data_IF_276359707798
#
_entry.id   IF_276359707798
#
_cell.length_a   1.000
_cell.length_b   1.000
_cell.length_c   1.000
_cell.angle_alpha   90.00
_cell.angle_beta   90.00
_cell.angle_gamma   90.00
#
_symmetry.space_group_name_H-M   'P 1'
#
loop_
_entity.id
_entity.type
_entity.pdbx_description
1 polymer ?
#
# COMPACT_ATOMS: atom_id res chain seq x y z
N UNK A 1 -28.15 8.20 -15.13
CA UNK A 1 -27.97 7.82 -14.32
C UNK A 1 -26.64 6.30 -13.84
N UNK A 2 -26.15 6.21 -14.88
CA UNK A 2 -24.88 5.27 -14.98
C UNK A 2 -23.84 5.85 -14.25
N UNK A 3 -23.59 7.22 -14.03
CA UNK A 3 -22.53 7.56 -13.68
C UNK A 3 -22.53 7.77 -11.98
N UNK A 4 -23.92 7.76 -11.71
CA UNK A 4 -24.25 8.07 -9.78
C UNK A 4 -24.31 6.61 -9.78
N UNK A 5 -24.85 5.45 -10.48
CA UNK A 5 -24.09 3.83 -9.97
C UNK A 5 -22.55 3.75 -9.70
N UNK A 6 -22.18 4.33 -10.76
CA UNK A 6 -20.53 3.98 -10.33
C UNK A 6 -19.91 5.12 -9.37
N UNK A 7 -19.71 6.47 -9.22
CA UNK A 7 -19.59 7.03 -8.51
C UNK A 7 -19.83 7.04 -6.62
N UNK A 8 -20.95 6.63 -6.70
CA UNK A 8 -21.63 6.22 -5.50
C UNK A 8 -21.18 5.54 -4.68
N UNK A 9 -20.58 4.26 -5.21
CA UNK A 9 -20.11 3.27 -4.08
C UNK A 9 -18.51 3.44 -3.66
N UNK A 10 -17.90 4.33 -4.94
CA UNK A 10 -16.27 4.99 -4.74
C UNK A 10 -16.23 5.83 -3.62
N UNK A 11 -17.37 7.12 -3.35
CA UNK A 11 -17.94 8.33 -2.71
C UNK A 11 -17.97 7.61 -1.32
N UNK A 12 -19.03 6.71 -1.08
CA UNK A 12 -19.32 5.92 0.05
C UNK A 12 -18.13 5.21 0.66
N UNK A 13 -17.09 4.38 -0.09
CA UNK A 13 -16.03 4.06 0.18
C UNK A 13 -15.06 4.82 0.98
N UNK A 14 -15.36 5.85 0.57
CA UNK A 14 -14.42 7.37 1.13
C UNK A 14 -14.80 8.43 2.09
N UNK A 15 -16.24 8.26 2.02
CA UNK A 15 -16.91 9.31 3.38
C UNK A 15 -17.08 8.08 4.47
N UNK A 16 -17.36 6.96 4.23
CA UNK A 16 -17.50 5.85 5.32
C UNK A 16 -16.74 6.08 5.90
N UNK A 17 -15.17 5.82 6.16
CA UNK A 17 -14.45 5.55 7.12
C UNK A 17 -13.76 6.63 8.01
N UNK A 18 -13.74 7.74 6.84
CA UNK A 18 -13.52 9.09 7.34
C UNK A 18 -14.64 9.55 8.37
N UNK A 19 -15.83 8.96 8.09
CA UNK A 19 -17.09 10.03 9.45
C UNK A 19 -16.55 8.72 10.60
N UNK A 20 -16.39 7.39 10.37
CA UNK A 20 -16.30 6.16 11.05
C UNK A 20 -15.00 6.47 12.23
N UNK A 21 -14.21 7.10 11.68
CA UNK A 21 -12.74 7.22 12.17
C UNK A 21 -12.87 8.38 13.22
N UNK A 22 -13.46 9.58 12.45
CA UNK A 22 -13.93 11.08 13.13
C UNK A 22 -14.66 10.76 14.71
N UNK A 23 -15.67 10.04 14.28
CA UNK A 23 -16.41 9.60 15.76
C UNK A 23 -16.10 8.51 16.59
N UNK A 24 -14.98 7.83 16.28
CA UNK A 24 -14.83 6.97 16.97
C UNK A 24 -13.33 6.94 17.79
N UNK A 25 -12.14 7.83 17.20
CA UNK A 25 -11.42 8.64 17.49
C UNK A 25 -11.64 10.01 18.59
N UNK A 26 -12.75 11.07 18.15
CA UNK A 26 -12.50 11.77 18.57
C UNK A 26 -13.60 12.24 19.37
N UNK A 27 -14.59 11.76 18.92
CA UNK A 27 -16.10 12.02 20.01
C UNK A 27 -16.04 10.75 21.04
N UNK A 28 -15.39 9.54 21.34
CA UNK A 28 -15.21 8.59 21.75
C UNK A 28 -15.00 9.08 23.38
N UNK A 29 -15.38 9.18 24.34
CA UNK A 29 -15.48 9.64 25.49
C UNK A 29 -13.65 8.53 26.10
N UNK A 30 -13.00 9.16 26.78
CA UNK A 30 -11.56 8.97 26.97
C UNK A 30 -11.25 9.73 27.66
N UNK A 31 -11.15 8.51 29.23
CA UNK A 31 -10.63 9.27 30.21
C UNK A 31 -8.94 9.30 30.80
N UNK A 32 -8.27 9.43 29.67
CA UNK A 32 -6.65 9.93 29.59
C UNK A 32 -5.88 8.94 30.41
N UNK A 33 -5.94 7.83 31.04
CA UNK A 33 -5.48 7.09 31.54
C UNK A 33 -4.59 5.94 31.26
N UNK A 34 -5.25 5.34 29.61
CA UNK A 34 -4.46 4.52 28.76
C UNK A 34 -3.44 4.89 28.04
N UNK A 35 -2.86 6.17 28.18
CA UNK A 35 -2.09 6.73 27.70
C UNK A 35 -1.01 6.32 27.92
N UNK A 36 -0.31 5.27 27.90
CA UNK A 36 1.29 4.89 28.00
C UNK A 36 2.32 5.61 26.65
N UNK A 37 3.14 6.65 26.80
CA UNK A 37 4.22 7.45 26.56
C UNK A 37 4.98 6.14 26.23
N UNK A 38 5.42 5.14 26.76
CA UNK A 38 6.62 4.11 26.54
C UNK A 38 6.44 3.09 25.74
N UNK A 39 5.10 3.02 24.91
CA UNK A 39 5.06 2.30 24.06
C UNK A 39 5.29 2.84 22.75
N UNK A 40 5.56 1.92 21.85
CA UNK A 40 6.13 2.35 20.13
C UNK A 40 5.15 3.16 19.33
N UNK A 41 3.69 2.88 19.79
CA UNK A 41 2.78 3.57 19.22
C UNK A 41 2.46 4.86 20.54
N UNK A 42 2.89 6.14 20.42
CA UNK A 42 2.47 6.88 21.77
C UNK A 42 0.66 6.73 21.76
N UNK A 43 0.20 6.67 23.09
CA UNK A 43 -1.22 6.14 23.27
C UNK A 43 -1.20 4.72 22.65
N UNK A 44 -1.05 3.60 23.88
CA UNK A 44 -1.42 2.14 23.46
C UNK A 44 -2.05 1.46 23.01
N UNK A 45 -3.39 2.39 22.79
CA UNK A 45 -4.46 2.05 21.74
C UNK A 45 -5.57 3.04 21.64
N UNK A 46 -6.44 2.92 20.60
CA UNK A 46 -7.62 3.96 20.52
C UNK A 46 -8.28 3.52 22.04
N UNK A 47 -9.10 4.77 22.55
CA UNK A 47 -10.13 4.63 23.31
C UNK A 47 -10.98 3.54 23.24
N UNK A 48 -11.73 3.79 22.20
CA UNK A 48 -12.66 2.92 21.52
C UNK A 48 -12.42 1.56 21.56
N UNK A 49 -10.88 0.83 20.86
CA UNK A 49 -10.91 -0.20 21.21
C UNK A 49 -10.59 -0.82 22.03
N UNK A 50 -10.30 -0.37 22.90
CA UNK A 50 -9.97 -1.14 24.70
C UNK A 50 -11.36 -1.36 24.91
N UNK A 51 -11.96 -0.08 25.58
CA UNK A 51 -13.22 -0.06 26.46
C UNK A 51 -14.28 -0.25 25.91
N UNK A 52 -14.56 -0.39 24.73
CA UNK A 52 -15.56 -0.89 23.35
C UNK A 52 -15.22 -2.41 22.62
N UNK A 53 -15.05 -3.24 22.99
CA UNK A 53 -14.59 -4.81 22.40
C UNK A 53 -15.60 -5.18 21.39
N UNK A 54 -16.56 -4.77 21.00
CA UNK A 54 -17.70 -4.72 20.27
C UNK A 54 -17.07 -3.70 18.89
N UNK A 55 -17.20 -2.16 19.25
CA UNK A 55 -16.60 -1.69 18.31
C UNK A 55 -15.29 -1.85 17.44
N UNK A 56 -14.12 -2.64 18.79
CA UNK A 56 -13.02 -2.36 18.35
C UNK A 56 -13.21 -3.97 17.19
N UNK A 57 -14.00 -4.98 17.69
CA UNK A 57 -13.93 -6.48 16.95
C UNK A 57 -14.66 -5.94 15.85
N UNK A 58 -15.53 -5.08 15.35
CA UNK A 58 -16.18 -4.55 14.72
C UNK A 58 -15.29 -3.96 13.53
N UNK A 59 -14.31 -2.73 14.16
CA UNK A 59 -13.20 -2.10 13.02
C UNK A 59 -12.69 -2.80 12.60
N UNK A 60 -11.95 -4.00 13.30
CA UNK A 60 -11.00 -5.34 13.03
C UNK A 60 -11.62 -6.55 11.63
N UNK A 61 -12.88 -6.68 12.18
CA UNK A 61 -13.68 -7.53 11.22
C UNK A 61 -14.17 -6.73 9.96
N UNK A 62 -14.90 -5.49 9.90
CA UNK A 62 -15.21 -4.97 9.18
C UNK A 62 -14.36 -3.90 7.96
N UNK A 63 -13.58 -3.40 8.74
CA UNK A 63 -13.05 -2.01 7.75
C UNK A 63 -12.11 -2.61 7.53
N UNK A 64 -11.08 -3.66 8.40
CA UNK A 64 -9.82 -4.21 7.90
C UNK A 64 -10.29 -5.68 7.43
N UNK A 65 -10.55 -6.88 8.13
CA UNK A 65 -10.68 -7.98 7.04
C UNK A 65 -11.85 -8.02 6.14
N UNK A 66 -12.84 -7.63 6.25
CA UNK A 66 -13.94 -7.62 4.58
C UNK A 66 -12.97 -6.95 3.51
N UNK A 67 -12.33 -6.03 3.62
CA UNK A 67 -11.72 -5.54 2.38
C UNK A 67 -10.24 -6.14 2.12
N UNK A 68 -9.59 -6.87 3.21
CA UNK A 68 -8.42 -7.47 3.06
C UNK A 68 -8.65 -9.25 2.07
N UNK A 69 -9.94 -9.75 2.64
CA UNK A 69 -10.96 -10.73 2.03
C UNK A 69 -11.08 -10.75 0.44
N UNK A 70 -11.76 -9.39 -0.13
CA UNK A 70 -12.29 -8.75 -0.79
C UNK A 70 -11.07 -8.81 -1.87
N UNK A 71 -9.88 -7.99 -1.28
CA UNK A 71 -8.64 -8.02 -2.11
C UNK A 71 -7.98 -9.37 -2.42
N UNK A 72 -8.05 -10.18 -1.32
CA UNK A 72 -7.04 -11.73 -1.67
C UNK A 72 -8.12 -11.89 -2.99
N UNK A 73 -9.68 -12.48 -3.08
CA UNK A 73 -10.58 -12.87 -4.10
C UNK A 73 -10.09 -12.29 -5.25
N UNK A 74 -10.12 -10.55 -5.31
CA UNK A 74 -9.93 -9.84 -6.83
C UNK A 74 -8.38 -10.59 -6.77
N UNK A 75 -7.05 -10.62 -6.48
CA UNK A 75 -5.91 -10.95 -6.71
C UNK A 75 -6.16 -12.64 -7.25
N UNK A 76 -6.29 -13.29 -6.67
CA UNK A 76 -7.07 -14.73 -7.38
C UNK A 76 -7.95 -14.66 -9.09
N UNK A 77 -8.66 -13.94 -8.75
CA UNK A 77 -9.51 -13.53 -10.24
C UNK A 77 -8.76 -12.45 -10.93
N UNK A 78 -7.92 -11.75 -11.03
CA UNK A 78 -7.05 -11.58 -11.56
C UNK A 78 -5.77 -12.40 -12.44
N UNK A 79 -5.05 -12.94 -11.39
CA UNK A 79 -4.41 -13.83 -11.55
C UNK A 79 -5.11 -15.02 -13.01
N UNK A 80 -6.11 -15.27 -12.28
CA UNK A 80 -6.58 -16.29 -13.66
C UNK A 80 -7.30 -15.93 -15.01
N UNK A 81 -7.57 -14.32 -15.02
CA UNK A 81 -8.09 -13.72 -16.20
C UNK A 81 -6.79 -13.78 -16.54
N UNK A 82 -5.46 -13.06 -16.40
CA UNK A 82 -4.22 -13.06 -16.61
C UNK A 82 -4.00 -14.29 -17.31
N UNK A 83 -3.80 -15.42 -16.70
CA UNK A 83 -3.72 -16.60 -17.37
C UNK A 83 -4.51 -16.93 -18.65
N UNK A 84 -5.96 -16.58 -18.25
CA UNK A 84 -6.51 -16.96 -19.41
C UNK A 84 -6.67 -15.80 -21.01
N UNK A 85 -5.82 -15.02 -20.29
CA UNK A 85 -6.37 -13.79 -21.39
C UNK A 85 -4.78 -13.89 -22.02
N UNK A 86 -3.62 -13.98 -21.71
CA UNK A 86 -2.36 -14.94 -22.04
C UNK A 86 -3.02 -15.93 -23.14
N UNK A 87 -3.86 -16.52 -22.78
CA UNK A 87 -3.91 -18.06 -24.11
C UNK A 87 -4.72 -17.27 -25.18
N UNK A 88 -5.09 -16.15 -25.22
CA UNK A 88 -6.10 -15.54 -25.63
C UNK A 88 -5.80 -14.51 -26.63
N UNK A 89 -4.88 -13.72 -26.46
CA UNK A 89 -4.46 -12.58 -27.37
C UNK A 89 -2.84 -12.74 -27.64
N UNK A 90 -2.86 -12.42 -29.41
CA UNK A 90 -1.59 -12.51 -29.83
C UNK A 90 -1.32 -10.97 -30.00
N UNK A 91 -2.06 -10.17 -29.69
CA UNK A 91 -1.90 -8.51 -29.45
C UNK A 91 -0.78 -7.75 -28.86
N UNK A 92 0.38 -7.91 -29.02
CA UNK A 92 2.05 -7.42 -27.84
C UNK A 92 1.74 -6.18 -27.64
N UNK A 93 1.06 -5.09 -28.22
CA UNK A 93 1.16 -3.89 -27.44
C UNK A 93 0.63 -3.40 -26.58
N UNK A 94 -1.13 -3.35 -26.88
CA UNK A 94 -2.00 -3.84 -25.54
C UNK A 94 -1.92 -4.48 -24.51
N UNK A 95 -1.49 -5.78 -24.68
CA UNK A 95 -1.39 -6.54 -23.88
C UNK A 95 0.01 -6.21 -22.50
N UNK A 96 1.52 -5.22 -23.07
CA UNK A 96 2.14 -5.15 -22.29
C UNK A 96 1.49 -3.82 -20.89
N UNK A 97 0.05 -2.90 -21.74
CA UNK A 97 -0.02 -2.24 -20.73
C UNK A 97 -0.94 -2.34 -19.52
N UNK A 98 -1.74 -3.68 -20.22
CA UNK A 98 -3.03 -4.12 -19.11
C UNK A 98 -1.85 -5.31 -17.94
N UNK A 99 -1.18 -6.23 -18.83
CA UNK A 99 0.13 -6.26 -17.46
C UNK A 99 0.32 -5.70 -16.58
N UNK A 100 1.10 -4.35 -16.88
CA UNK A 100 2.06 -3.40 -15.90
C UNK A 100 1.16 -2.93 -15.10
N UNK A 101 0.01 -2.93 -15.26
CA UNK A 101 -1.53 -2.31 -14.54
C UNK A 101 -2.25 -3.80 -13.61
N UNK A 102 -1.99 -4.84 -14.12
CA UNK A 102 -1.97 -5.76 -13.14
C UNK A 102 -1.37 -6.24 -12.56
N UNK A 103 0.05 -6.10 -13.05
CA UNK A 103 1.57 -6.70 -11.59
C UNK A 103 1.74 -5.59 -10.72
N UNK A 104 0.85 -4.35 -11.13
CA UNK A 104 1.09 -3.28 -10.29
C UNK A 104 -0.22 -3.16 -8.90
N UNK A 105 -1.85 -4.14 -9.50
CA UNK A 105 -2.31 -4.15 -8.23
C UNK A 105 -1.99 -5.68 -7.29
N UNK A 106 -1.25 -6.35 -8.01
CA UNK A 106 -0.83 -7.61 -7.39
C UNK A 106 0.46 -7.46 -6.40
N UNK A 107 1.40 -6.79 -6.81
CA UNK A 107 2.26 -6.18 -6.01
C UNK A 107 1.44 -5.37 -5.07
N UNK A 108 1.06 -4.44 -5.36
CA UNK A 108 0.25 -3.72 -3.94
C UNK A 108 -0.92 -4.83 -3.35
N UNK A 109 -1.33 -5.20 -3.82
CA UNK A 109 -2.44 -5.94 -2.62
C UNK A 109 -1.29 -7.50 -2.01
N UNK A 110 -0.54 -8.19 -2.48
CA UNK A 110 0.42 -8.93 -2.44
C UNK A 110 1.42 -8.41 -1.15
N UNK A 111 1.33 -6.78 -0.83
CA UNK A 111 2.23 -6.38 0.29
C UNK A 111 1.01 -6.07 1.68
N UNK A 112 0.03 -5.76 0.93
CA UNK A 112 -1.27 -6.01 2.02
C UNK A 112 -2.03 -6.91 2.47
N UNK A 113 -1.58 -8.45 1.57
CA UNK A 113 -1.97 -9.67 2.41
C UNK A 113 -0.42 -9.91 3.47
N UNK A 114 0.37 -9.79 2.89
CA UNK A 114 1.97 -9.99 3.61
C UNK A 114 1.13 -9.26 4.93
N UNK A 115 1.22 -8.44 5.04
CA UNK A 115 1.09 -7.41 6.21
C UNK A 115 0.00 -7.62 7.05
N UNK A 116 -1.23 -7.81 6.49
CA UNK A 116 -2.10 -8.07 7.59
C UNK A 116 -2.34 -9.63 7.61
N UNK A 117 -1.83 -10.71 7.27
CA UNK A 117 -2.76 -12.18 7.38
C UNK A 117 -1.64 -12.48 8.44
N UNK A 118 -0.57 -11.71 9.19
CA UNK A 118 -0.57 -12.35 10.88
C UNK A 118 -0.95 -11.89 11.54
N UNK A 119 -1.63 -11.04 11.28
CA UNK A 119 -2.67 -10.21 12.17
C UNK A 119 -3.81 -10.82 12.20
N UNK A 120 -4.26 -10.93 11.49
CA UNK A 120 -5.91 -11.38 10.77
C UNK A 120 -5.98 -13.29 11.21
N UNK A 121 -4.69 -14.00 11.40
CA UNK A 121 -4.65 -15.69 11.43
C UNK A 121 -4.62 -15.40 12.57
N UNK A 122 -3.53 -14.65 13.65
CA UNK A 122 -4.02 -14.55 15.19
C UNK A 122 -5.17 -14.48 15.62
N UNK A 123 -6.25 -13.37 15.25
CA UNK A 123 -7.40 -12.90 15.67
C UNK A 123 -8.28 -13.57 15.48
N UNK A 124 -7.73 -14.47 14.44
CA UNK A 124 -8.89 -15.38 14.22
C UNK A 124 -8.97 -16.79 15.00
N UNK A 125 -7.13 -17.36 15.40
CA UNK A 125 -7.39 -18.11 16.89
C UNK A 125 -7.64 -17.55 17.83
N UNK A 126 -7.47 -16.45 18.31
CA UNK A 126 -8.24 -15.92 19.66
C UNK A 126 -9.72 -16.04 19.57
N UNK A 127 -10.32 -15.33 18.52
CA UNK A 127 -11.99 -15.94 18.31
C UNK A 127 -12.23 -16.91 18.43
N UNK A 128 -11.51 -17.99 18.49
CA UNK A 128 -12.24 -19.42 17.74
C UNK A 128 -11.73 -20.25 19.43
N UNK A 129 -10.81 -20.15 20.37
CA UNK A 129 -10.82 -20.63 21.39
C UNK A 129 -9.65 -20.09 22.03
N UNK A 130 -8.95 -19.32 21.77
CA UNK A 130 -7.47 -18.82 22.66
C UNK A 130 -7.48 -17.88 22.74
N UNK A 131 -7.85 -16.77 23.82
CA UNK A 131 -7.83 -15.50 23.12
C UNK A 131 -6.82 -14.36 23.90
N UNK A 132 -6.11 -15.13 24.27
CA UNK A 132 -4.77 -14.73 24.50
C UNK A 132 -3.45 -15.04 23.90
N UNK A 133 -3.72 -16.09 23.04
CA UNK A 133 -2.58 -16.41 22.08
C UNK A 133 -2.23 -15.34 21.23
N UNK A 134 -0.55 -15.07 21.28
CA UNK A 134 -0.30 -13.82 21.08
C UNK A 134 -0.67 -12.85 20.83
N UNK A 135 -1.46 -12.26 21.86
CA UNK A 135 -2.34 -10.96 21.92
C UNK A 135 -1.31 -9.98 22.16
N UNK A 136 0.06 -10.13 22.76
CA UNK A 136 1.14 -9.22 22.87
C UNK A 136 2.26 -8.67 21.60
N UNK A 137 2.34 -10.13 21.02
CA UNK A 137 2.72 -10.30 19.75
C UNK A 137 2.57 -9.53 18.46
N UNK A 138 0.86 -9.72 18.94
CA UNK A 138 -0.29 -9.03 18.01
C UNK A 138 -0.09 -7.67 17.57
N UNK A 139 -0.21 -6.69 19.30
CA UNK A 139 -0.51 -5.71 19.55
C UNK A 139 0.99 -5.12 19.26
N UNK A 140 2.05 -5.34 19.45
CA UNK A 140 3.25 -4.79 19.10
C UNK A 140 3.95 -4.96 18.35
N UNK A 141 3.93 -5.91 17.01
CA UNK A 141 4.31 -6.25 15.85
C UNK A 141 3.45 -6.39 14.94
N UNK A 142 2.39 -7.47 15.09
CA UNK A 142 1.71 -7.39 13.91
C UNK A 142 0.73 -6.18 13.17
N UNK A 143 0.09 -5.67 14.13
CA UNK A 143 -0.59 -4.21 13.82
C UNK A 143 0.60 -3.38 12.88
N UNK A 144 2.15 -3.47 13.38
CA UNK A 144 3.18 -2.46 12.98
C UNK A 144 3.47 -2.51 11.60
N UNK A 145 3.33 -4.17 11.42
CA UNK A 145 3.64 -4.63 10.17
C UNK A 145 2.99 -3.42 9.06
N UNK A 146 1.62 -3.23 9.23
CA UNK A 146 0.95 -2.14 8.51
C UNK A 146 2.02 -1.03 7.69
N UNK A 147 3.05 -0.55 8.75
CA UNK A 147 3.72 0.65 8.45
C UNK A 147 4.76 0.39 7.18
N UNK A 148 4.78 -0.92 7.40
CA UNK A 148 6.30 -1.67 5.96
C UNK A 148 5.56 -1.29 4.84
N UNK A 149 4.00 -1.71 4.75
CA UNK A 149 3.11 -1.09 3.27
C UNK A 149 3.23 -0.02 2.80
N UNK A 150 2.95 1.07 3.67
CA UNK A 150 3.14 2.46 3.49
C UNK A 150 4.75 2.89 3.23
N UNK A 151 5.65 2.23 3.95
CA UNK A 151 7.09 2.37 3.56
C UNK A 151 7.44 1.93 2.07
N UNK A 152 6.74 0.46 1.40
CA UNK A 152 7.04 0.15 0.17
C UNK A 152 6.72 0.73 -0.82
N UNK A 153 5.05 0.95 -0.59
CA UNK A 153 4.42 1.83 -1.94
C UNK A 153 5.02 2.73 -2.64
N UNK A 154 5.73 3.44 -2.24
CA UNK A 154 6.30 4.62 -3.14
C UNK A 154 7.09 3.37 -4.01
N UNK A 155 8.20 2.88 -3.23
CA UNK A 155 9.11 1.92 -4.11
C UNK A 155 8.45 0.83 -5.38
N UNK A 156 7.05 0.53 -4.72
CA UNK A 156 6.35 -0.58 -5.52
C UNK A 156 5.46 1.02 -7.15
N UNK A 157 5.31 2.02 -6.26
CA UNK A 157 4.72 2.46 -7.72
C UNK A 157 6.16 3.73 -8.53
N UNK A 158 7.07 3.53 -8.32
CA UNK A 158 8.53 4.37 -8.54
C UNK A 158 9.14 2.95 -9.72
N UNK A 159 8.98 1.62 -9.48
CA UNK A 159 9.44 0.49 -10.20
C UNK A 159 8.60 0.19 -11.20
N UNK A 160 7.50 1.03 -10.84
CA UNK A 160 5.99 0.26 -12.40
C UNK A 160 6.59 1.79 -12.93
N UNK A 161 6.73 2.81 -12.54
CA UNK A 161 6.67 3.86 -13.84
C UNK A 161 7.94 4.05 -14.60
N UNK A 162 7.76 3.25 -16.01
CA UNK A 162 9.22 3.11 -16.96
C UNK A 162 9.18 4.36 -17.60
N UNK A 163 8.49 5.48 -17.45
CA UNK A 163 8.70 6.63 -17.83
C UNK A 163 9.62 7.75 -16.98
N UNK A 164 9.37 7.02 -15.57
CA UNK A 164 9.94 8.03 -14.88
C UNK A 164 11.58 7.42 -14.46
N UNK A 165 11.56 6.38 -14.74
CA UNK A 165 12.55 5.42 -14.82
C UNK A 165 13.42 5.80 -16.10
N UNK A 166 13.13 5.92 -17.01
CA UNK A 166 13.70 6.82 -18.41
C UNK A 166 13.87 8.23 -18.00
N UNK A 167 13.29 8.98 -17.71
CA UNK A 167 13.24 10.33 -17.09
C UNK A 167 14.90 10.75 -15.89
N UNK A 168 14.97 9.94 -14.74
CA UNK A 168 15.67 9.58 -14.32
C UNK A 168 17.19 9.06 -15.02
N UNK A 169 17.26 8.19 -15.68
CA UNK A 169 18.17 7.38 -16.63
C UNK A 169 18.79 8.48 -17.11
N UNK A 170 17.83 9.45 -17.99
CA UNK A 170 18.24 10.40 -19.18
C UNK A 170 18.94 11.61 -18.07
N UNK A 171 18.20 12.08 -16.72
CA UNK A 171 18.69 13.31 -16.07
C UNK A 171 20.14 12.39 -15.24
N UNK A 172 20.68 11.91 -15.58
CA UNK A 172 21.83 11.15 -14.98
C UNK A 172 22.90 10.72 -15.65
N UNK A 173 22.43 10.63 -17.23
CA UNK A 173 23.45 10.24 -18.45
C UNK A 173 23.86 11.91 -18.97
N UNK A 174 22.78 12.80 -18.86
CA UNK A 174 23.12 14.37 -19.07
C UNK A 174 23.91 14.68 -17.78
N UNK A 175 24.25 14.42 -16.82
CA UNK A 175 24.67 14.95 -15.57
C UNK A 175 26.24 14.23 -16.07
N UNK A 176 26.14 13.45 -16.69
CA UNK A 176 27.18 12.33 -16.90
C UNK A 176 28.08 12.98 -18.17
N UNK A 177 27.68 13.42 -19.23
CA UNK A 177 28.01 14.20 -19.96
C UNK A 177 28.88 15.68 -20.12
N UNK A 178 28.01 16.38 -18.96
CA UNK A 178 28.79 17.37 -18.53
C UNK A 178 29.95 17.40 -17.90
N UNK A 179 30.50 16.40 -16.76
CA UNK A 179 31.86 16.02 -16.51
C UNK A 179 33.14 16.31 -17.50
N UNK A 180 33.24 15.83 -18.79
CA UNK A 180 33.75 15.43 -20.05
C UNK A 180 33.81 16.62 -20.14
N UNK A 181 34.18 17.75 -19.90
CA UNK A 181 35.16 18.48 -20.75
C UNK A 181 36.39 18.22 -21.32
N UNK A 182 36.58 17.55 -22.67
CA UNK A 182 37.51 17.29 -23.60
C UNK A 182 38.60 18.58 -23.72
N UNK A 183 39.71 18.56 -23.01
CA UNK A 183 40.74 19.37 -23.52
C UNK A 183 40.78 20.10 -24.90
N UNK A 184 40.41 21.60 -24.81
CA UNK A 184 40.46 22.37 -26.12
C UNK A 184 41.50 22.20 -26.57
N UNK A 185 41.88 21.75 -28.05
CA UNK A 185 43.28 21.75 -28.62
C UNK A 185 42.82 23.07 -29.05
N UNK A 186 44.20 23.98 -28.72
CA UNK A 186 44.37 25.14 -29.28
C UNK A 186 45.43 24.85 -30.54
N UNK A 187 44.84 25.04 -31.51
CA UNK A 187 45.48 25.26 -33.06
C UNK A 187 46.33 26.26 -33.01
N UNK A 188 47.43 25.54 -33.35
CA UNK A 188 48.90 26.15 -33.45
C UNK A 188 48.37 27.18 -35.18
N UNK A 189 48.33 28.60 -34.75
CA UNK A 189 48.22 30.10 -36.03
C UNK A 189 49.69 29.40 -36.52
N UNK A 190 49.62 28.90 -37.61
CA UNK A 190 51.29 28.95 -38.46
C UNK A 190 50.48 29.78 -39.73
N UNK A 191 51.06 30.89 -39.57
CA UNK A 191 50.66 32.14 -40.71
C UNK A 191 52.06 32.46 -41.42
N UNK A 192 52.46 31.99 -42.68
CA UNK A 192 53.35 31.94 -42.93
C UNK A 192 53.36 33.23 -43.82
N UNK A 193 54.98 34.12 -43.57
CA UNK A 193 55.02 35.42 -44.18
C UNK A 193 56.37 34.72 -44.42
#
# INVERSE_FOLDING_TARGET
>A
MRIVLHYLPLLLCLIYPMMFYFFAIILYPCDGTQWDYTSNLCGFADCYLLFNKVLGTFDWSFNNGLPMVINALANIALIVRVVRQKRRFQHALTWRQHRRMTVQLLAISSLYIIAWAPSLIVGLVQILGYPTFLAQIQTDFFLDLIYVVCLFLPWVYLSLLPELIKWIKELLHYRQGRNLVGPTRTIQLETRL
#
